data_IF_339113861892
#
_entry.id   IF_339113861892
#
_cell.length_a   1.000
_cell.length_b   1.000
_cell.length_c   1.000
_cell.angle_alpha   90.00
_cell.angle_beta   90.00
_cell.angle_gamma   90.00
#
_symmetry.space_group_name_H-M   'P 1'
#
loop_
_entity.id
_entity.type
_entity.pdbx_description
1 polymer ?
#
# COMPACT_ATOMS: atom_id res chain seq x y z
N UNK A 1 4.67 20.84 -2.95
CA UNK A 1 4.52 20.47 -1.03
C UNK A 1 3.57 19.52 -0.92
N UNK A 2 4.65 18.58 -0.47
CA UNK A 2 3.51 17.02 -0.32
C UNK A 2 2.78 17.29 0.79
N UNK A 3 2.72 18.07 1.96
CA UNK A 3 2.14 18.08 2.74
C UNK A 3 0.38 19.11 2.44
N UNK A 4 0.42 19.72 1.00
CA UNK A 4 -0.37 20.80 0.66
C UNK A 4 -1.13 20.05 -0.37
N UNK A 5 -0.85 18.51 -0.95
CA UNK A 5 -1.07 17.95 -2.04
C UNK A 5 -2.01 16.78 -0.96
N UNK A 6 -1.32 16.50 0.23
CA UNK A 6 -2.20 15.57 1.52
C UNK A 6 -3.20 15.76 2.11
N UNK A 7 -3.37 17.46 2.51
CA UNK A 7 -4.31 17.96 2.75
C UNK A 7 -5.29 18.24 1.98
N UNK A 8 -5.14 18.28 0.21
CA UNK A 8 -6.39 18.13 -0.54
C UNK A 8 -6.53 17.23 -0.81
N UNK A 9 -5.79 16.17 -1.16
CA UNK A 9 -6.37 14.28 -0.94
C UNK A 9 -7.20 14.36 -0.13
N UNK A 10 -7.29 14.58 1.27
CA UNK A 10 -8.43 14.29 2.48
C UNK A 10 -9.44 14.75 2.39
N UNK A 11 -9.62 15.76 1.71
CA UNK A 11 -10.51 17.26 1.55
C UNK A 11 -11.28 16.24 0.10
N UNK A 12 -10.54 15.88 -1.03
CA UNK A 12 -11.24 14.99 -1.88
C UNK A 12 -12.02 13.88 -1.61
N UNK A 13 -11.24 13.12 -0.99
CA UNK A 13 -11.73 11.79 -0.06
C UNK A 13 -12.98 12.33 0.66
N UNK A 14 -13.25 13.15 1.27
CA UNK A 14 -14.38 13.27 2.15
C UNK A 14 -15.87 14.29 1.30
N UNK A 15 -15.66 14.19 -0.05
CA UNK A 15 -15.94 15.40 -0.65
C UNK A 15 -17.33 14.09 -1.10
N UNK A 16 -18.18 14.68 -1.53
CA UNK A 16 -19.31 13.83 -1.71
C UNK A 16 -19.41 13.10 -3.19
N UNK A 17 -18.72 13.09 -4.19
CA UNK A 17 -18.17 12.73 -5.23
C UNK A 17 -16.33 12.55 -5.35
N UNK A 18 -15.90 11.87 -4.88
CA UNK A 18 -14.04 11.63 -4.76
C UNK A 18 -13.55 11.70 -5.98
N UNK A 19 -14.49 10.51 -6.55
CA UNK A 19 -13.69 9.99 -7.95
C UNK A 19 -14.91 10.70 -8.95
N UNK A 20 -14.89 11.80 -9.16
CA UNK A 20 -15.44 12.64 -10.30
C UNK A 20 -14.02 13.80 -9.59
N UNK A 21 -13.76 14.31 -9.19
CA UNK A 21 -13.14 15.41 -8.64
C UNK A 21 -11.45 14.74 -8.69
N UNK A 22 -10.96 13.12 -8.36
CA UNK A 22 -9.58 12.48 -8.65
C UNK A 22 -9.80 12.23 -10.44
N UNK A 23 -10.94 11.97 -11.37
CA UNK A 23 -10.65 12.01 -12.72
C UNK A 23 -10.80 13.31 -13.21
N UNK A 24 -10.61 14.45 -12.47
CA UNK A 24 -10.78 15.88 -13.49
C UNK A 24 -8.98 16.11 -13.13
N UNK A 25 -8.66 16.08 -12.14
CA UNK A 25 -7.16 15.19 -11.63
C UNK A 25 -5.80 14.55 -12.86
N UNK A 26 -6.75 13.65 -13.07
CA UNK A 26 -6.31 12.98 -14.06
C UNK A 26 -6.19 13.21 -15.51
N UNK A 27 -7.54 13.38 -15.85
CA UNK A 27 -7.90 13.52 -17.18
C UNK A 27 -6.45 14.40 -17.98
N UNK A 28 -6.31 14.34 -18.83
CA UNK A 28 -5.03 14.70 -20.42
C UNK A 28 -3.92 14.44 -19.49
N UNK A 29 -3.31 14.00 -18.44
CA UNK A 29 -2.09 13.87 -17.82
C UNK A 29 -1.83 12.26 -17.93
N UNK A 30 -2.75 11.28 -17.54
CA UNK A 30 -2.27 10.08 -17.24
C UNK A 30 -2.85 8.90 -17.95
N UNK A 31 -3.05 7.99 -17.95
CA UNK A 31 -3.68 6.90 -18.61
C UNK A 31 -4.80 5.89 -16.90
N UNK A 32 -5.57 6.31 -16.94
CA UNK A 32 -6.49 5.35 -15.96
C UNK A 32 -8.11 4.23 -16.31
N UNK A 33 -8.10 3.74 -14.88
CA UNK A 33 -9.34 2.48 -15.65
C UNK A 33 -9.91 3.04 -14.03
N UNK A 34 -11.27 2.50 -13.97
CA UNK A 34 -12.06 2.64 -13.08
C UNK A 34 -12.65 1.19 -12.95
N UNK A 35 -12.78 0.40 -11.99
CA UNK A 35 -13.07 -1.01 -12.15
C UNK A 35 -14.13 -1.11 -11.09
N UNK A 36 -15.02 -1.31 -11.13
CA UNK A 36 -16.18 -1.76 -9.87
C UNK A 36 -16.98 -3.03 -10.04
N UNK A 37 -16.16 -3.71 -8.92
CA UNK A 37 -16.96 -4.97 -8.67
C UNK A 37 -17.51 -5.20 -7.17
N UNK A 38 -18.74 -5.15 -7.52
CA UNK A 38 -19.78 -5.34 -6.69
C UNK A 38 -20.22 -4.17 -6.02
N UNK A 39 -19.71 -3.40 -4.76
CA UNK A 39 -19.61 -2.06 -4.40
C UNK A 39 -18.45 -1.30 -4.24
N UNK A 40 -17.57 -1.75 -4.61
CA UNK A 40 -16.40 -1.57 -4.69
C UNK A 40 -15.72 -0.97 -5.60
N UNK A 41 -15.82 0.61 -6.00
CA UNK A 41 -15.20 0.85 -6.83
C UNK A 41 -13.31 1.18 -6.63
N UNK A 42 -12.60 0.49 -7.63
CA UNK A 42 -11.19 0.36 -7.84
C UNK A 42 -10.71 1.98 -8.83
N UNK A 43 -9.74 2.41 -8.54
CA UNK A 43 -9.05 3.29 -9.50
C UNK A 43 -7.63 2.76 -9.91
N UNK A 44 -6.97 2.99 -11.41
CA UNK A 44 -6.11 2.13 -11.54
C UNK A 44 -5.51 3.34 -12.32
N UNK A 45 -4.29 4.00 -11.74
CA UNK A 45 -3.50 4.39 -12.56
C UNK A 45 -2.39 4.19 -13.26
N UNK A 46 -1.75 4.51 -14.73
CA UNK A 46 -0.49 4.42 -15.19
C UNK A 46 -0.13 5.73 -15.09
N UNK A 47 1.11 5.92 -14.40
CA UNK A 47 1.93 7.30 -14.91
C UNK A 47 2.57 6.34 -15.78
N UNK A 48 3.45 6.70 -17.05
CA UNK A 48 4.04 6.40 -17.89
C UNK A 48 5.23 7.43 -18.31
N UNK A 49 6.36 6.96 -17.53
CA UNK A 49 7.18 7.91 -17.41
C UNK A 49 8.10 7.00 -18.59
N UNK A 50 8.67 6.15 -19.23
CA UNK A 50 9.28 5.98 -20.65
C UNK A 50 10.10 4.67 -19.81
N UNK A 51 10.14 4.50 -18.78
CA UNK A 51 11.18 3.57 -17.70
C UNK A 51 11.35 2.05 -18.45
N UNK A 52 12.29 1.17 -18.21
CA UNK A 52 12.21 -0.22 -18.84
C UNK A 52 11.61 -0.85 -17.07
N UNK A 53 12.12 -0.83 -16.47
CA UNK A 53 10.62 -0.96 -15.25
C UNK A 53 9.49 -0.49 -14.73
N UNK A 54 8.94 -1.25 -14.98
CA UNK A 54 7.25 -0.94 -13.43
C UNK A 54 6.94 -1.05 -11.87
N UNK A 55 6.55 -0.55 -11.62
CA UNK A 55 6.77 -0.08 -10.38
C UNK A 55 4.91 -0.55 -10.03
N UNK A 56 4.50 -1.18 -9.03
CA UNK A 56 3.53 -0.37 -8.36
C UNK A 56 2.95 0.08 -6.51
N UNK A 57 2.41 1.19 -6.79
CA UNK A 57 1.93 2.00 -5.23
C UNK A 57 0.66 1.15 -5.14
N UNK A 58 0.31 0.45 -4.51
CA UNK A 58 -1.04 -0.12 -3.92
C UNK A 58 -1.39 -0.12 -2.07
N UNK A 59 -2.44 1.21 -2.58
CA UNK A 59 -3.32 1.42 -1.47
C UNK A 59 -4.37 0.47 -1.01
N UNK A 60 -4.08 -0.61 -0.35
CA UNK A 60 -4.99 -1.21 0.60
C UNK A 60 -5.96 -1.06 1.51
N UNK A 61 -7.07 -1.39 1.67
CA UNK A 61 -8.40 -0.64 2.67
C UNK A 61 -9.64 -1.36 1.97
N UNK A 62 -10.52 -1.54 3.19
CA UNK A 62 -11.61 -1.86 3.53
C UNK A 62 -12.81 -0.90 2.52
N UNK A 63 -12.68 0.41 3.22
CA UNK A 63 -13.76 1.47 2.94
C UNK A 63 -13.09 2.80 3.09
N UNK A 64 -12.79 3.98 2.49
CA UNK A 64 -12.56 5.48 2.82
C UNK A 64 -13.27 5.60 4.10
N UNK A 65 -14.59 5.33 3.51
CA UNK A 65 -15.88 5.80 4.74
C UNK A 65 -16.82 4.39 4.66
N UNK A 66 -17.49 4.53 6.36
CA UNK A 66 -18.30 3.63 6.70
C UNK A 66 -20.03 4.27 6.73
N UNK A 67 -20.65 4.64 5.18
CA UNK A 67 -21.81 5.54 5.34
C UNK A 67 -22.64 5.34 6.10
N UNK A 68 -23.13 5.37 6.76
CA UNK A 68 -24.66 5.03 8.00
C UNK A 68 -24.25 4.51 9.24
N UNK A 69 -22.77 4.61 9.44
CA UNK A 69 -22.28 4.15 10.58
C UNK A 69 -21.56 4.83 11.00
N UNK A 70 -20.15 5.12 10.51
CA UNK A 70 -19.48 6.56 11.10
C UNK A 70 -19.47 7.75 10.28
N UNK A 71 -19.81 8.71 10.59
CA UNK A 71 -19.15 10.02 10.25
C UNK A 71 -17.80 10.43 9.53
N UNK A 72 -17.15 10.60 8.30
CA UNK A 72 -16.05 11.01 8.21
C UNK A 72 -15.22 10.03 7.52
N UNK A 73 -13.76 10.10 7.43
CA UNK A 73 -13.17 8.97 7.12
C UNK A 73 -12.38 8.38 8.10
N UNK A 74 -12.55 7.25 7.80
CA UNK A 74 -12.15 6.02 8.73
C UNK A 74 -10.73 5.32 8.38
N UNK A 75 -9.82 4.95 9.64
CA UNK A 75 -9.03 4.42 10.20
C UNK A 75 -8.21 4.02 8.39
N UNK A 76 -9.22 3.08 8.02
CA UNK A 76 -8.62 2.35 6.99
C UNK A 76 -8.20 3.22 5.80
N UNK A 77 -8.65 4.09 5.65
CA UNK A 77 -8.75 5.49 4.58
C UNK A 77 -7.34 5.62 4.01
N UNK A 78 -6.39 5.51 5.10
CA UNK A 78 -4.59 5.50 5.05
C UNK A 78 -4.37 5.16 3.64
N UNK A 79 -4.78 3.99 3.20
CA UNK A 79 -4.18 3.46 2.29
C UNK A 79 -4.18 4.06 0.87
N UNK A 80 -5.71 4.37 0.90
CA UNK A 80 -6.41 5.55 -0.37
C UNK A 80 -5.32 6.47 -0.39
N UNK A 81 -5.27 7.71 1.03
CA UNK A 81 -5.15 8.42 1.14
C UNK A 81 -3.48 8.87 0.46
N UNK A 82 -2.16 7.94 1.19
CA UNK A 82 -0.69 7.93 0.62
C UNK A 82 -0.76 7.74 -0.71
N UNK A 83 -1.57 6.72 -1.13
CA UNK A 83 -1.84 6.40 -2.75
C UNK A 83 -2.19 7.71 -3.71
N UNK A 84 -2.64 8.34 -3.61
CA UNK A 84 -3.31 9.44 -4.16
C UNK A 84 -2.68 10.30 -3.60
N UNK A 85 -2.30 10.78 -2.52
CA UNK A 85 -1.02 11.75 -1.94
C UNK A 85 -0.13 11.84 -3.15
N UNK A 86 0.81 10.77 -2.97
CA UNK A 86 1.93 10.29 -3.68
C UNK A 86 1.90 10.55 -5.48
N UNK A 87 0.14 9.98 -5.89
CA UNK A 87 -0.16 10.10 -7.39
C UNK A 87 -0.23 11.21 -7.45
N UNK A 88 -0.65 12.28 -6.67
CA UNK A 88 -1.06 13.72 -7.12
C UNK A 88 0.18 14.87 -7.40
N UNK A 89 0.91 14.21 -5.94
CA UNK A 89 2.21 15.15 -5.92
C UNK A 89 3.33 15.02 -7.52
N UNK A 90 3.20 13.76 -7.92
CA UNK A 90 4.24 13.29 -9.30
C UNK A 90 3.27 14.25 -10.02
N UNK A 91 2.18 14.26 -10.21
CA UNK A 91 1.10 14.78 -11.18
C UNK A 91 1.77 16.38 -11.17
N UNK A 92 1.15 17.16 -9.80
CA UNK A 92 2.05 18.19 -9.92
C UNK A 92 3.41 18.98 -9.76
N UNK A 93 4.43 17.94 -9.67
CA UNK A 93 5.85 17.62 -10.42
C UNK A 93 5.69 17.60 -12.06
N UNK A 94 5.09 16.72 -12.44
CA UNK A 94 4.84 16.78 -13.84
C UNK A 94 4.25 17.87 -14.60
N UNK A 95 3.64 18.60 -14.19
CA UNK A 95 3.04 19.91 -14.39
C UNK A 95 4.21 20.89 -14.09
N UNK A 96 5.37 20.95 -13.26
CA UNK A 96 5.94 22.10 -13.03
C UNK A 96 7.29 21.39 -13.92
N UNK A 97 7.28 20.63 -15.02
CA UNK A 97 8.27 19.89 -15.75
C UNK A 97 9.61 19.08 -15.49
N UNK A 98 9.20 18.94 -13.74
CA UNK A 98 10.19 17.65 -13.61
C UNK A 98 9.11 16.10 -13.52
N UNK A 99 9.79 15.38 -14.45
CA UNK A 99 8.93 14.16 -14.88
C UNK A 99 9.90 12.88 -14.01
N UNK A 100 10.07 12.11 -14.36
CA UNK A 100 10.08 10.40 -13.29
C UNK A 100 10.38 9.60 -14.87
N UNK A 101 11.49 9.15 -15.26
CA UNK A 101 11.98 7.98 -16.08
C UNK A 101 11.53 6.94 -15.33
N UNK A 102 10.79 6.43 -14.95
CA UNK A 102 9.83 4.80 -14.69
C UNK A 102 8.17 4.84 -14.63
N UNK A 103 7.49 3.97 -15.00
CA UNK A 103 6.28 3.22 -15.36
C UNK A 103 5.74 3.45 -13.96
N UNK A 104 4.66 3.92 -13.66
CA UNK A 104 4.28 3.65 -12.05
C UNK A 104 2.64 3.49 -12.45
N UNK A 105 2.09 2.35 -11.60
CA UNK A 105 0.85 1.94 -11.39
C UNK A 105 0.64 1.95 -9.90
N UNK A 106 -0.64 3.20 -9.82
CA UNK A 106 -0.90 2.91 -8.57
C UNK A 106 -2.46 2.51 -9.03
N UNK A 107 -2.62 2.53 -7.88
CA UNK A 107 -3.87 1.07 -7.21
C UNK A 107 -4.74 1.62 -6.04
N UNK A 108 -6.02 2.17 -5.80
CA UNK A 108 -6.66 1.84 -4.88
C UNK A 108 -7.67 1.76 -4.85
N UNK A 109 -8.82 1.40 -3.49
CA UNK A 109 -10.06 1.25 -3.98
C UNK A 109 -10.76 2.89 -3.19
N UNK A 110 -11.71 3.26 -3.32
CA UNK A 110 -12.86 4.52 -2.89
C UNK A 110 -14.18 3.59 -2.47
N UNK A 111 -14.22 2.23 -1.74
CA UNK A 111 -15.64 2.38 -0.94
C UNK A 111 -15.74 2.84 0.07
N UNK A 112 -17.41 2.86 0.03
CA UNK A 112 -17.74 4.44 1.04
C UNK A 112 -19.00 3.09 1.64
N UNK A 113 -18.56 1.86 1.43
CA UNK A 113 -19.24 0.10 2.62
C UNK A 113 -18.29 -0.48 2.81
N UNK A 114 -18.23 -1.08 4.20
CA UNK A 114 -17.16 -2.12 4.34
C UNK A 114 -17.78 -3.33 4.86
N UNK A 115 -17.28 -4.69 5.28
CA UNK A 115 -17.61 -5.39 5.83
C UNK A 115 -16.89 -5.77 7.47
N UNK A 116 -17.25 -5.73 8.49
CA UNK A 116 -16.63 -6.32 9.51
C UNK A 116 -17.03 -7.94 9.77
N UNK A 117 -15.44 -8.74 9.73
CA UNK A 117 -15.30 -9.85 10.01
C UNK A 117 -14.81 -10.29 11.42
N UNK A 118 -15.13 -10.92 12.32
CA UNK A 118 -14.57 -11.52 13.57
C UNK A 118 -13.04 -11.95 13.96
N UNK A 119 -12.66 -10.50 14.48
CA UNK A 119 -11.18 -11.10 14.32
C UNK A 119 -10.96 -10.36 15.61
N UNK A 120 -9.62 -10.46 16.45
CA UNK A 120 -9.60 -10.16 18.03
C UNK A 120 -7.63 -9.97 17.52
N UNK A 121 -7.77 -8.14 18.65
CA UNK A 121 -8.76 -7.94 19.04
C UNK A 121 -9.79 -6.96 18.88
N UNK A 122 -10.12 -6.56 17.75
CA UNK A 122 -11.38 -5.85 17.12
C UNK A 122 -11.57 -6.76 15.76
N UNK A 123 -12.76 -7.15 15.07
CA UNK A 123 -13.27 -7.04 14.00
C UNK A 123 -12.61 -6.44 12.68
N UNK A 124 -12.01 -7.22 12.03
CA UNK A 124 -11.29 -6.43 10.43
C UNK A 124 -12.38 -5.73 9.53
N UNK A 125 -11.98 -4.71 8.99
CA UNK A 125 -12.87 -3.97 8.06
C UNK A 125 -12.31 -4.04 6.46
N UNK A 126 -13.13 -5.02 5.92
CA UNK A 126 -12.80 -5.63 4.73
C UNK A 126 -13.76 -5.55 3.55
N UNK A 127 -13.27 -4.73 2.60
CA UNK A 127 -13.85 -4.81 1.28
C UNK A 127 -15.57 -5.52 0.78
N UNK A 128 -16.35 -5.23 0.56
CA UNK A 128 -17.76 -5.73 -0.10
C UNK A 128 -17.36 -7.00 -1.09
N UNK A 129 -16.00 -7.72 -0.63
CA UNK A 129 -15.67 -8.43 -1.74
C UNK A 129 -14.72 -9.26 -0.73
N UNK A 130 -14.38 -10.57 -1.53
CA UNK A 130 -13.22 -11.31 -1.35
C UNK A 130 -12.20 -11.24 -1.49
N UNK A 131 -11.28 -12.14 -0.59
CA UNK A 131 -9.68 -11.66 -0.64
C UNK A 131 -9.15 -11.94 -1.98
N UNK A 132 -9.34 -13.03 -2.39
CA UNK A 132 -8.81 -13.31 -3.96
C UNK A 132 -9.39 -12.23 -5.25
N UNK A 133 -10.45 -11.94 -5.19
CA UNK A 133 -11.08 -11.31 -6.13
C UNK A 133 -10.34 -9.87 -5.64
N UNK A 134 -10.46 -9.32 -4.33
CA UNK A 134 -9.53 -7.88 -4.67
C UNK A 134 -8.19 -8.13 -5.05
N UNK A 135 -7.41 -9.24 -4.22
CA UNK A 135 -6.11 -9.33 -5.20
C UNK A 135 -6.00 -9.11 -6.09
N UNK A 136 -6.83 -10.00 -7.00
CA UNK A 136 -7.07 -10.19 -8.89
C UNK A 136 -6.62 -8.96 -9.43
N UNK A 137 -7.67 -7.79 -8.68
CA UNK A 137 -7.98 -6.47 -8.99
C UNK A 137 -6.51 -5.79 -9.01
N UNK A 138 -6.19 -5.86 -7.36
CA UNK A 138 -5.09 -5.08 -6.72
C UNK A 138 -3.69 -4.80 -7.54
N UNK A 139 -2.83 -6.34 -7.38
CA UNK A 139 -2.05 -7.08 -8.11
C UNK A 139 -1.67 -6.61 -9.37
N UNK A 140 -0.50 -5.63 -10.20
CA UNK A 140 -0.48 -5.71 -11.44
C UNK A 140 0.69 -6.95 -11.56
N UNK A 141 0.28 -7.61 -12.38
CA UNK A 141 1.48 -8.83 -12.54
C UNK A 141 2.52 -8.90 -13.32
N UNK A 142 2.49 -7.54 -14.12
CA UNK A 142 3.90 -7.36 -14.81
C UNK A 142 4.50 -6.14 -14.31
N UNK A 143 4.11 -5.28 -12.78
CA UNK A 143 4.87 -4.65 -11.99
C UNK A 143 6.29 -5.10 -11.35
N UNK A 144 7.48 -4.98 -11.38
CA UNK A 144 8.69 -5.51 -10.99
C UNK A 144 8.67 -5.62 -9.60
N UNK A 145 8.18 -4.67 -8.58
CA UNK A 145 7.86 -4.24 -7.77
C UNK A 145 7.13 -3.96 -6.85
N UNK A 146 6.30 -3.96 -5.87
CA UNK A 146 4.85 -3.70 -5.32
C UNK A 146 5.42 -2.82 -3.90
N UNK A 147 5.05 -1.53 -3.17
CA UNK A 147 4.93 -1.31 -2.77
C UNK A 147 2.94 -1.27 -2.13
N UNK A 148 3.11 -2.06 -1.25
CA UNK A 148 1.68 -2.32 -0.28
C UNK A 148 1.79 -1.35 0.92
N UNK A 149 0.50 -0.54 1.15
CA UNK A 149 -0.02 0.13 2.02
C UNK A 149 -0.79 -0.27 2.40
N UNK A 150 -1.19 -0.01 3.46
CA UNK A 150 -2.48 -0.92 4.97
C UNK A 150 -2.45 -0.01 5.71
N UNK A 151 -3.63 0.38 6.41
CA UNK A 151 -3.98 0.70 7.74
C UNK A 151 -3.69 -0.22 8.67
N UNK A 152 -2.47 -0.66 9.85
CA UNK A 152 -1.96 -1.64 10.23
C UNK A 152 -1.88 -1.47 11.57
N UNK A 153 -3.06 -0.70 12.11
CA UNK A 153 -3.01 0.00 13.66
C UNK A 153 -4.00 -1.01 14.22
N UNK A 154 -4.79 -1.64 13.67
CA UNK A 154 -6.04 -2.44 14.51
C UNK A 154 -5.14 -3.88 15.50
N UNK A 155 -3.44 -3.94 14.90
CA UNK A 155 -2.91 -5.46 16.42
C UNK A 155 -2.29 -4.15 17.66
N UNK A 156 -1.55 -5.04 18.17
CA UNK A 156 -1.19 -5.11 19.54
C UNK A 156 0.81 -5.30 19.26
N UNK A 157 1.04 -5.21 18.10
CA UNK A 157 2.36 -5.83 17.40
C UNK A 157 3.17 -4.16 17.54
N UNK A 158 2.60 -3.92 16.56
CA UNK A 158 3.22 -2.51 15.72
C UNK A 158 2.88 -1.47 16.09
N UNK A 159 3.22 -1.02 17.33
CA UNK A 159 2.96 0.24 17.91
C UNK A 159 4.23 1.60 18.52
N UNK A 160 3.74 1.83 17.02
CA UNK A 160 5.05 3.39 16.70
C UNK A 160 4.14 4.58 16.42
N UNK A 161 4.91 5.87 17.11
CA UNK A 161 4.21 7.20 16.32
C UNK A 161 4.56 7.45 15.00
N UNK A 162 4.80 6.43 14.39
CA UNK A 162 5.07 6.93 12.54
C UNK A 162 5.26 5.47 12.07
N UNK A 163 5.13 5.73 10.71
CA UNK A 163 4.85 4.45 9.87
C UNK A 163 5.54 3.44 10.17
N UNK A 164 5.85 2.28 9.58
CA UNK A 164 6.78 0.95 9.63
C UNK A 164 6.73 0.20 8.16
N UNK A 165 7.72 -0.71 8.43
CA UNK A 165 7.98 -1.18 6.64
C UNK A 165 8.32 -2.41 7.49
N UNK A 166 7.48 -3.90 5.95
CA UNK A 166 7.83 -4.75 6.61
C UNK A 166 9.33 -5.44 6.02
N UNK A 167 9.93 -6.14 5.95
CA UNK A 167 11.11 -7.05 5.05
C UNK A 167 10.64 -7.17 4.26
N UNK A 168 11.34 -7.56 3.21
CA UNK A 168 10.93 -8.20 2.03
C UNK A 168 10.44 -9.41 1.38
N UNK A 169 9.16 -9.41 1.11
CA UNK A 169 8.60 -10.69 0.81
C UNK A 169 8.84 -10.85 -0.92
N UNK A 170 9.50 -12.24 -0.47
CA UNK A 170 9.69 -12.43 -2.68
C UNK A 170 9.34 -14.08 -2.47
N UNK A 171 8.49 -14.37 -3.12
CA UNK A 171 8.67 -16.16 -3.15
C UNK A 171 8.24 -16.73 -1.58
N UNK A 172 7.59 -16.19 -1.32
CA UNK A 172 7.66 -17.25 -0.01
C UNK A 172 8.90 -16.99 0.86
N UNK A 173 9.90 -15.77 0.73
CA UNK A 173 11.08 -15.93 1.99
C UNK A 173 10.83 -14.22 2.36
N UNK A 174 11.24 -13.74 3.37
CA UNK A 174 11.22 -12.73 3.95
C UNK A 174 12.93 -12.58 4.14
N UNK A 175 13.53 -11.73 3.32
CA UNK A 175 14.21 -11.12 2.78
C UNK A 175 14.48 -9.50 3.63
N UNK A 176 15.67 -9.19 4.23
CA UNK A 176 16.59 -7.88 4.57
C UNK A 176 16.21 -6.81 3.68
N UNK A 177 16.19 -5.73 4.01
CA UNK A 177 15.55 -4.10 3.14
C UNK A 177 16.88 -3.99 3.01
N UNK A 178 16.94 -3.92 1.69
CA UNK A 178 18.34 -2.99 1.06
C UNK A 178 19.08 -1.60 1.97
N UNK A 179 20.47 -1.29 2.59
CA UNK A 179 20.32 -0.64 3.10
C UNK A 179 20.08 0.80 2.63
N UNK A 180 19.79 1.29 1.33
CA UNK A 180 19.58 2.12 0.60
C UNK A 180 17.76 2.48 0.82
N UNK A 181 17.17 1.49 1.04
CA UNK A 181 15.58 1.67 1.21
C UNK A 181 15.55 2.26 3.17
N UNK A 182 16.47 1.87 3.60
CA UNK A 182 17.09 2.41 5.23
C UNK A 182 16.97 3.86 5.27
N UNK A 183 17.93 4.06 4.52
CA UNK A 183 18.47 5.26 4.55
C UNK A 183 17.38 6.48 4.09
N UNK A 184 17.00 6.24 3.13
CA UNK A 184 15.56 6.89 2.96
C UNK A 184 14.60 6.69 3.76
N UNK A 185 13.47 5.99 4.48
CA UNK A 185 13.26 6.15 5.84
C UNK A 185 13.64 7.07 7.29
N UNK A 186 14.81 6.41 7.34
CA UNK A 186 15.85 7.29 8.41
C UNK A 186 15.52 8.99 7.95
N UNK A 187 16.18 9.18 6.43
CA UNK A 187 15.92 10.46 6.44
C UNK A 187 14.66 11.39 5.92
N UNK A 188 13.64 10.92 5.72
CA UNK A 188 12.12 11.31 5.63
C UNK A 188 11.47 11.40 6.84
N UNK A 189 11.91 10.22 7.94
CA UNK A 189 10.95 10.64 9.35
C UNK A 189 11.89 11.06 10.65
N UNK A 190 13.49 11.59 9.92
CA UNK A 190 14.50 11.81 10.77
C UNK A 190 14.60 10.92 12.52
N UNK A 191 13.88 9.57 12.27
CA UNK A 191 14.44 8.34 13.13
C UNK A 191 14.77 7.13 12.80
N UNK A 192 15.07 6.33 13.36
CA UNK A 192 15.29 4.81 12.64
C UNK A 192 14.26 3.76 12.28
N UNK A 193 14.16 3.09 11.65
CA UNK A 193 13.59 2.33 11.14
C UNK A 193 12.26 1.37 11.74
N UNK A 194 11.19 1.59 11.92
CA UNK A 194 9.90 0.90 12.59
C UNK A 194 9.88 -0.60 11.92
N UNK A 195 9.84 -1.54 12.31
CA UNK A 195 9.67 -2.72 11.18
C UNK A 195 8.27 -3.25 12.07
N UNK A 196 7.55 -4.29 10.66
CA UNK A 196 5.99 -4.96 11.21
C UNK A 196 7.11 -5.89 10.99
N UNK A 197 6.65 -6.82 12.75
CA UNK A 197 6.57 -8.00 13.09
C UNK A 197 5.81 -9.22 11.99
N UNK A 198 6.56 -9.89 11.24
CA UNK A 198 5.60 -10.76 11.15
C UNK A 198 5.69 -12.35 10.99
N UNK A 199 4.96 -13.08 10.93
CA UNK A 199 4.43 -14.33 11.35
C UNK A 199 4.11 -15.30 9.92
N UNK A 200 4.36 -16.60 10.12
CA UNK A 200 4.50 -17.35 9.06
C UNK A 200 3.15 -17.35 8.81
N UNK A 201 2.42 -17.22 9.81
CA UNK A 201 0.87 -16.70 9.26
C UNK A 201 0.31 -15.58 8.35
N UNK A 202 0.88 -14.45 8.43
CA UNK A 202 1.00 -13.55 7.35
C UNK A 202 1.42 -14.02 6.19
N UNK A 203 2.12 -14.31 5.88
CA UNK A 203 2.49 -15.30 4.67
C UNK A 203 1.69 -16.54 4.31
N UNK A 204 -0.10 -16.45 4.34
CA UNK A 204 -0.92 -17.18 3.69
C UNK A 204 -1.83 -16.76 3.68
N UNK A 205 -2.87 -17.38 3.03
CA UNK A 205 -4.02 -16.80 2.56
C UNK A 205 -5.24 -16.54 3.57
N UNK A 206 -5.85 -16.09 3.90
CA UNK A 206 -6.49 -15.25 4.86
C UNK A 206 -7.79 -16.38 5.40
N UNK A 207 -8.14 -17.10 4.65
CA UNK A 207 -9.04 -18.09 4.82
C UNK A 207 -8.66 -19.25 5.65
N UNK A 208 -6.79 -19.28 5.99
CA UNK A 208 -6.22 -20.19 6.74
C UNK A 208 -6.84 -19.52 8.08
N UNK A 209 -7.24 -20.37 8.93
CA UNK A 209 -7.82 -19.92 10.07
C UNK A 209 -6.78 -19.60 11.64
N UNK A 210 -5.06 -18.85 11.17
CA UNK A 210 -4.39 -18.60 11.61
C UNK A 210 -4.28 -17.18 11.93
N UNK A 211 -3.63 -16.15 12.80
CA UNK A 211 -3.58 -14.82 13.02
C UNK A 211 -2.62 -14.28 12.12
N UNK A 212 -3.28 -13.54 11.23
CA UNK A 212 -2.69 -12.01 10.89
C UNK A 212 -2.51 -11.27 11.13
N UNK A 213 -1.47 -10.04 11.33
CA UNK A 213 -1.31 -8.70 11.80
C UNK A 213 -2.46 -7.70 10.96
N UNK A 214 -2.87 -8.16 9.26
CA UNK A 214 -3.09 -6.66 8.32
C UNK A 214 -3.35 -7.62 7.11
N UNK A 215 -3.65 -7.14 6.38
CA UNK A 215 -3.61 -7.61 4.82
C UNK A 215 -2.40 -7.38 3.87
N UNK A 216 -1.48 -6.22 4.93
CA UNK A 216 -0.47 -5.83 3.99
C UNK A 216 0.27 -6.20 3.08
N UNK A 217 1.09 -7.36 3.42
CA UNK A 217 1.50 -7.94 2.78
C UNK A 217 1.00 -9.17 1.51
N UNK A 218 -0.41 -9.70 1.88
CA UNK A 218 -0.98 -10.46 1.03
C UNK A 218 -0.76 -10.35 -0.27
N UNK A 219 -0.89 -9.20 -1.45
CA UNK A 219 -0.07 -9.26 -2.64
C UNK A 219 1.06 -9.89 -3.09
N UNK A 220 2.06 -10.67 -1.97
CA UNK A 220 2.83 -11.38 -2.26
C UNK A 220 1.85 -12.73 -2.79
N UNK A 221 0.87 -13.32 -2.45
CA UNK A 221 0.27 -14.21 -3.41
C UNK A 221 0.30 -14.24 -4.46
N UNK A 222 -0.04 -13.29 -5.34
CA UNK A 222 -0.33 -12.79 -6.56
C UNK A 222 0.88 -12.64 -7.36
N UNK A 223 1.73 -11.75 -6.86
CA UNK A 223 3.58 -11.73 -8.09
C UNK A 223 4.06 -12.85 -7.27
N UNK A 224 5.14 -12.36 -8.89
CA UNK A 224 6.62 -13.27 -8.34
C UNK A 224 7.70 -12.06 -8.17
N UNK A 225 6.99 -10.51 -7.78
CA UNK A 225 7.80 -10.08 -7.26
C UNK A 225 8.25 -9.87 -6.06
N UNK A 226 9.48 -8.87 -5.72
CA UNK A 226 9.37 -8.36 -4.22
C UNK A 226 8.12 -7.51 -3.93
N UNK A 227 7.83 -7.78 -2.87
CA UNK A 227 6.65 -7.22 -2.01
C UNK A 227 7.30 -6.33 -0.66
N UNK A 228 7.22 -5.04 -0.33
CA UNK A 228 7.20 -4.77 0.95
C UNK A 228 5.92 -4.21 1.46
N UNK A 229 5.87 -3.99 2.77
CA UNK A 229 4.57 -3.58 3.07
C UNK A 229 5.12 -2.15 3.90
N UNK A 230 4.08 -1.02 3.29
CA UNK A 230 4.19 0.09 4.58
C UNK A 230 2.88 0.28 5.50
N UNK A 231 3.25 0.05 6.31
CA UNK A 231 2.17 -0.13 7.73
C UNK A 231 1.96 1.21 8.09
N UNK A 232 1.05 2.18 7.81
CA UNK A 232 0.45 3.33 9.20
C UNK A 232 0.04 2.74 9.94
N UNK A 233 0.74 2.96 11.39
CA UNK A 233 0.39 2.26 12.92
C UNK A 233 -0.04 3.34 14.00
N UNK A 234 0.06 3.06 14.77
CA UNK A 234 -0.50 3.82 16.65
C UNK A 234 -0.08 3.10 17.32
N UNK A 235 0.48 3.99 18.47
CA UNK A 235 0.70 3.81 20.07
C UNK A 235 -0.43 3.47 20.33
N UNK A 236 -1.59 3.41 19.52
CA UNK A 236 -2.63 2.90 20.32
C UNK A 236 -3.21 1.23 19.42
N UNK A 237 -4.30 0.91 20.08
CA UNK A 237 -5.06 -0.02 19.03
C UNK A 237 -6.51 0.98 18.21
N UNK A 238 -5.96 0.81 17.06
CA UNK A 238 -7.49 1.97 16.59
C UNK A 238 -8.04 0.81 15.61
N UNK A 239 -9.30 0.42 15.55
CA UNK A 239 -10.54 -0.45 14.58
C UNK A 239 -10.53 0.32 13.48
N UNK A 240 -10.35 -0.71 12.07
CA UNK A 240 -10.03 0.16 11.12
C UNK A 240 -11.59 0.89 10.87
N UNK A 241 -12.28 0.93 11.06
CA UNK A 241 -13.65 1.66 11.41
C UNK A 241 -13.70 2.98 12.52
N UNK A 242 -12.92 2.87 12.89
CA UNK A 242 -12.91 4.57 14.00
C UNK A 242 -12.45 5.65 12.95
N UNK A 243 -13.21 6.91 13.41
CA UNK A 243 -12.78 8.09 12.60
C UNK A 243 -11.91 9.10 13.48
N UNK A 244 -11.15 10.39 12.67
CA UNK A 244 -10.78 10.95 13.28
C UNK A 244 -9.14 10.59 14.49
N UNK A 245 -8.58 9.79 12.72
CA UNK A 245 -7.72 9.08 13.80
C UNK A 245 -6.48 8.97 12.70
N UNK A 246 -6.46 9.89 11.78
CA UNK A 246 -5.07 10.25 10.52
C UNK A 246 -4.74 11.20 11.30
N UNK A 247 -3.01 10.84 11.04
CA UNK A 247 -1.92 11.47 11.59
C UNK A 247 -1.20 12.01 10.70
N UNK A 248 -1.49 13.46 10.50
CA UNK A 248 -0.71 13.88 9.23
C UNK A 248 0.52 13.67 8.95
N UNK A 249 1.09 14.26 10.06
CA UNK A 249 2.97 14.10 10.03
C UNK A 249 3.19 12.70 9.29
N UNK A 250 3.00 11.45 9.94
CA UNK A 250 2.88 9.74 9.36
C UNK A 250 2.48 9.83 8.18
N UNK A 251 1.33 10.56 7.76
CA UNK A 251 0.94 10.17 5.93
C UNK A 251 2.18 10.81 5.40
N UNK A 252 2.14 11.84 5.97
CA UNK A 252 3.19 13.02 5.40
C UNK A 252 4.68 12.78 4.75
N UNK A 253 5.37 12.00 5.75
CA UNK A 253 6.42 11.35 5.99
C UNK A 253 6.45 9.97 4.90
N UNK A 254 4.79 9.27 4.87
CA UNK A 254 4.74 8.00 4.42
C UNK A 254 4.86 8.55 2.83
N UNK A 255 4.19 9.70 2.33
CA UNK A 255 3.71 10.02 0.86
C UNK A 255 4.78 10.59 0.52
N UNK A 256 6.21 10.94 1.61
CA UNK A 256 7.39 11.43 0.85
C UNK A 256 8.21 10.10 0.65
N UNK A 257 8.49 9.33 1.63
CA UNK A 257 8.79 7.94 1.43
C UNK A 257 8.35 7.58 -0.08
N UNK A 258 7.21 7.15 -0.25
CA UNK A 258 7.21 6.50 -1.75
C UNK A 258 7.62 7.64 -2.60
N UNK A 259 7.61 8.75 -2.28
CA UNK A 259 8.17 9.43 -3.91
C UNK A 259 9.70 9.33 -4.09
N UNK A 260 10.42 9.31 -2.70
CA UNK A 260 12.37 8.97 -2.54
C UNK A 260 12.52 7.92 -3.43
N UNK A 261 11.66 7.04 -2.36
CA UNK A 261 11.34 5.30 -3.32
C UNK A 261 11.58 5.23 -4.74
N UNK A 262 10.71 5.66 -5.41
CA UNK A 262 10.51 6.05 -6.72
C UNK A 262 11.55 6.68 -7.37
N UNK A 263 12.46 7.66 -7.01
CA UNK A 263 13.61 8.38 -7.55
C UNK A 263 14.53 7.27 -7.59
N UNK A 264 14.54 6.70 -6.42
CA UNK A 264 15.89 5.42 -5.91
C UNK A 264 15.81 4.83 -7.10
N UNK A 265 14.55 3.94 -7.28
CA UNK A 265 14.22 2.61 -8.44
C UNK A 265 14.19 3.39 -9.72
N UNK A 266 13.74 4.67 -10.07
CA UNK A 266 14.25 5.04 -11.49
C UNK A 266 15.54 4.66 -11.74
N UNK A 267 16.58 5.20 -10.78
CA UNK A 267 18.23 4.91 -11.04
C UNK A 267 18.14 3.47 -11.00
N UNK A 268 18.22 2.82 -10.94
CA UNK A 268 18.29 1.05 -10.76
C UNK A 268 18.25 0.45 -9.25
N UNK A 269 17.64 1.60 -8.11
CA UNK A 269 17.80 1.00 -6.66
C UNK A 269 17.16 -0.27 -6.68
N UNK A 270 17.76 -1.33 -6.35
CA UNK A 270 17.48 -2.39 -5.63
C UNK A 270 16.76 -2.34 -3.71
N UNK A 271 15.71 -3.23 -3.87
CA UNK A 271 15.18 -3.40 -2.44
C UNK A 271 15.54 -4.31 -1.67
N UNK A 272 16.33 -5.53 -2.43
CA UNK A 272 17.09 -6.61 -1.69
C UNK A 272 18.22 -6.53 -2.31
N UNK A 273 19.10 -7.64 -1.66
CA UNK A 273 20.04 -8.14 -2.88
C UNK A 273 19.55 -9.75 -3.14
N UNK A 274 19.95 -9.74 -4.51
CA UNK A 274 19.82 -11.16 -4.82
C UNK A 274 20.19 -12.54 -4.67
N UNK A 275 22.07 -12.12 -4.26
CA UNK A 275 22.45 -13.20 -4.11
C UNK A 275 22.03 -14.22 -3.01
N UNK A 276 21.37 -13.13 -1.97
CA UNK A 276 20.88 -13.66 -0.55
C UNK A 276 19.77 -14.59 -0.60
N UNK A 277 18.86 -14.33 -1.99
CA UNK A 277 17.85 -15.18 -2.34
C UNK A 277 18.46 -16.21 -3.31
N UNK A 278 19.52 -16.46 -3.88
CA UNK A 278 19.74 -17.15 -4.39
C UNK A 278 20.46 -18.17 -3.60
N UNK A 279 21.27 -17.46 -2.66
CA UNK A 279 22.22 -18.56 -1.73
C UNK A 279 20.79 -19.52 -0.83
N UNK A 280 19.93 -19.12 -0.20
CA UNK A 280 18.91 -18.87 0.82
C UNK A 280 18.42 -20.58 -0.20
N UNK A 281 17.58 -20.16 -1.59
CA UNK A 281 17.35 -20.95 -2.78
C UNK A 281 18.14 -22.24 -2.72
N UNK A 282 18.97 -22.14 -3.07
CA UNK A 282 20.02 -22.87 -3.33
C UNK A 282 20.51 -23.98 -1.93
N UNK A 283 20.05 -23.48 -0.73
CA UNK A 283 20.67 -24.61 0.45
C UNK A 283 19.18 -24.81 1.22
N UNK A 284 18.24 -24.21 0.44
CA UNK A 284 16.82 -24.69 1.87
C UNK A 284 15.82 -24.97 0.32
N UNK A 285 16.09 -24.54 -0.84
CA UNK A 285 14.68 -24.87 -1.76
C UNK A 285 14.09 -23.69 -2.05
N UNK A 286 12.88 -24.23 -2.54
CA UNK A 286 12.04 -23.25 -2.99
C UNK A 286 11.03 -23.29 -2.04
N UNK A 287 10.36 -22.34 -1.67
CA UNK A 287 9.61 -22.22 -0.31
C UNK A 287 8.11 -23.00 -0.48
N UNK A 288 7.92 -23.74 0.60
CA UNK A 288 6.48 -24.35 0.21
C UNK A 288 5.14 -23.51 0.62
N UNK A 289 5.28 -22.12 0.57
CA UNK A 289 4.58 -21.40 1.06
C UNK A 289 3.42 -21.76 -0.63
N UNK A 290 2.28 -21.91 -0.45
CA UNK A 290 1.62 -21.62 -1.57
C UNK A 290 1.35 -20.48 -2.48
N UNK A 291 1.30 -19.95 -3.10
CA UNK A 291 1.48 -18.66 -3.92
C UNK A 291 -0.24 -18.81 -4.38
N UNK A 292 -1.89 -18.21 -4.42
CA UNK A 292 -2.52 -18.49 -5.29
C UNK A 292 -2.45 -18.45 -6.40
N UNK A 293 -3.49 -19.51 -6.97
CA UNK A 293 -3.33 -20.42 -8.12
C UNK A 293 -3.59 -18.94 -8.93
N UNK A 294 -2.67 -18.49 -9.87
CA UNK A 294 -3.09 -17.88 -10.90
C UNK A 294 -3.59 -18.27 -12.48
N UNK A 295 -5.18 -18.01 -11.65
CA UNK A 295 -6.06 -18.00 -13.29
C UNK A 295 -6.07 -17.01 -14.38
#
# INVERSE_FOLDING_TARGET
>A
MILKTLIDVIDILESKNPLEIIRKRLENKVKYEEITVGEVPYIKVLYKGGGKDKIEILGRLGAIQMINTNKGLVSDADGAIITLTTLFELLDLMDKGIVFDIDIVFVTNLATKAKLIPHKPFDFMVPLMGLDDALKIEVDPTASFILSIDSTKGNRLAKYDDFALTHVIKDGYILKLHDNVIDIYNRVTEHEIYMVPLTTGDLTPLDYNVYHISTLISPWLYTSSPVIGLATVSKQVIPGYDTGVQNLTMFEHASRFCVELIKYLEKGGKVYDENELMELESKLGKSNLIKAKRV
#
